data_IF_775175251425
#
_entry.id   IF_775175251425
#
_cell.length_a   1.000
_cell.length_b   1.000
_cell.length_c   1.000
_cell.angle_alpha   90.00
_cell.angle_beta   90.00
_cell.angle_gamma   90.00
#
_symmetry.space_group_name_H-M   'P 1'
#
loop_
_entity.id
_entity.type
_entity.pdbx_description
1 polymer ?
#
# COMPACT_ATOMS: atom_id res chain seq x y z
N UNK A 1 -8.89 41.24 -79.61
CA UNK A 1 -10.46 40.35 -78.80
C UNK A 1 -10.56 39.49 -79.62
N UNK A 2 -10.52 38.24 -78.96
CA UNK A 2 -10.34 37.64 -77.49
C UNK A 2 -9.25 36.86 -77.56
N UNK A 3 -8.38 36.36 -76.61
CA UNK A 3 -8.01 34.80 -76.19
C UNK A 3 -8.68 34.40 -75.10
N UNK A 4 -8.88 32.88 -75.72
CA UNK A 4 -9.84 32.01 -74.98
C UNK A 4 -8.89 30.88 -74.10
N UNK A 5 -8.61 31.35 -73.15
CA UNK A 5 -8.02 30.28 -72.44
C UNK A 5 -8.97 28.82 -71.83
N UNK A 6 -8.56 27.56 -72.31
CA UNK A 6 -9.37 26.41 -71.53
C UNK A 6 -8.64 26.64 -69.98
N UNK A 7 -9.41 26.57 -69.04
CA UNK A 7 -8.79 25.80 -67.65
C UNK A 7 -9.68 24.67 -67.42
N UNK A 8 -8.58 23.36 -67.50
CA UNK A 8 -9.17 21.95 -67.46
C UNK A 8 -8.71 21.78 -65.67
N UNK A 9 -9.83 21.65 -65.15
CA UNK A 9 -10.04 21.39 -63.54
C UNK A 9 -9.51 19.61 -63.67
N UNK A 10 -8.63 19.58 -62.88
CA UNK A 10 -8.25 18.12 -62.40
C UNK A 10 -9.02 17.68 -60.54
N UNK A 11 -9.37 17.04 -61.07
CA UNK A 11 -10.07 16.51 -59.40
C UNK A 11 -8.92 15.67 -58.80
N UNK A 12 -8.46 16.07 -57.87
CA UNK A 12 -7.56 15.43 -57.36
C UNK A 12 -8.92 14.14 -56.33
N UNK A 13 -8.97 13.11 -56.44
CA UNK A 13 -9.43 12.16 -55.44
C UNK A 13 -8.78 11.94 -54.30
N UNK A 14 -9.03 12.24 -52.90
CA UNK A 14 -8.20 12.42 -52.14
C UNK A 14 -8.77 10.69 -51.58
N UNK A 15 -8.16 9.90 -51.44
CA UNK A 15 -8.14 8.52 -50.80
C UNK A 15 -8.13 8.84 -49.32
N UNK A 16 -8.75 8.77 -48.44
CA UNK A 16 -9.14 8.66 -46.82
C UNK A 16 -9.00 7.61 -46.70
N UNK A 17 -7.70 7.37 -46.02
CA UNK A 17 -7.50 5.77 -45.39
C UNK A 17 -8.14 5.72 -44.19
N UNK A 18 -8.82 4.67 -43.43
CA UNK A 18 -9.79 4.36 -42.94
C UNK A 18 -8.51 3.95 -41.66
N UNK A 19 -8.89 5.16 -40.31
CA UNK A 19 -7.81 4.16 -39.57
C UNK A 19 -8.48 3.32 -38.69
N UNK A 20 -7.42 2.21 -38.52
CA UNK A 20 -8.38 0.64 -38.16
C UNK A 20 -9.01 1.43 -36.82
N UNK A 21 -10.50 1.13 -36.63
CA UNK A 21 -11.47 1.20 -35.14
C UNK A 21 -10.91 0.08 -34.43
N UNK A 22 -10.45 0.88 -33.34
CA UNK A 22 -9.95 0.17 -32.19
C UNK A 22 -10.67 -1.01 -31.75
N UNK A 23 -10.58 -2.45 -31.50
CA UNK A 23 -11.00 -3.15 -31.44
C UNK A 23 -11.50 -3.44 -29.83
N UNK A 24 -13.07 -2.71 -29.52
CA UNK A 24 -13.27 -2.33 -28.23
C UNK A 24 -13.18 -4.00 -27.47
N UNK A 25 -12.64 -4.72 -27.00
CA UNK A 25 -12.48 -6.09 -26.33
C UNK A 25 -13.91 -5.27 -24.96
N UNK A 26 -14.82 -5.66 -25.12
CA UNK A 26 -15.14 -5.65 -23.90
C UNK A 26 -14.98 -6.81 -22.71
N UNK A 27 -13.95 -6.04 -21.94
CA UNK A 27 -13.58 -6.21 -21.11
C UNK A 27 -14.93 -6.51 -19.84
N UNK A 28 -14.74 -7.93 -19.39
CA UNK A 28 -15.52 -8.15 -17.97
C UNK A 28 -15.19 -7.43 -17.43
N UNK A 29 -15.57 -6.46 -17.00
CA UNK A 29 -15.38 -5.58 -15.54
C UNK A 29 -15.63 -6.95 -13.93
N UNK A 30 -14.57 -7.30 -13.49
CA UNK A 30 -14.96 -8.38 -12.01
C UNK A 30 -15.67 -7.22 -10.62
N UNK A 31 -16.43 -7.21 -10.84
CA UNK A 31 -17.15 -6.97 -9.16
C UNK A 31 -17.32 -7.73 -7.55
N UNK A 32 -16.52 -7.36 -6.48
CA UNK A 32 -16.78 -7.95 -5.32
C UNK A 32 -17.09 -6.96 -4.15
N UNK A 33 -18.02 -7.59 -3.76
CA UNK A 33 -18.18 -6.32 -2.18
C UNK A 33 -17.91 -7.29 -0.74
N UNK A 34 -17.56 -8.00 -0.93
CA UNK A 34 -17.24 -9.13 0.37
C UNK A 34 -15.74 -9.04 1.18
N UNK A 35 -16.29 -9.07 1.81
CA UNK A 35 -14.91 -8.75 2.97
C UNK A 35 -13.21 -8.45 2.65
N UNK A 36 -13.30 -9.61 2.22
CA UNK A 36 -11.81 -10.31 2.02
C UNK A 36 -12.08 -10.67 0.49
N UNK A 37 -12.99 -10.02 -0.32
CA UNK A 37 -12.89 -10.00 -1.85
C UNK A 37 -11.57 -9.96 -2.39
N UNK A 38 -10.83 -10.67 -3.60
CA UNK A 38 -10.18 -10.75 -4.04
C UNK A 38 -9.71 -10.86 -5.58
N UNK A 39 -9.21 -10.07 -6.68
CA UNK A 39 -9.23 -11.04 -8.11
C UNK A 39 -7.72 -10.57 -8.49
N UNK A 40 -7.23 -11.43 -9.25
CA UNK A 40 -5.92 -11.74 -9.54
C UNK A 40 -5.78 -11.36 -10.94
N UNK A 41 -4.87 -10.39 -11.47
CA UNK A 41 -4.69 -9.82 -12.71
C UNK A 41 -3.56 -9.17 -13.21
N UNK A 42 -3.07 -9.85 -14.35
CA UNK A 42 -1.47 -9.44 -14.68
C UNK A 42 -0.66 -10.06 -13.70
N UNK A 43 0.17 -9.49 -12.98
CA UNK A 43 0.79 -9.10 -11.72
C UNK A 43 0.45 -8.74 -10.71
N UNK A 44 -0.86 -8.40 -10.30
CA UNK A 44 -1.16 -8.05 -9.22
C UNK A 44 -2.47 -8.77 -8.82
N UNK A 45 -2.59 -8.71 -7.37
CA UNK A 45 -3.91 -8.92 -6.97
C UNK A 45 -4.62 -7.74 -6.11
N UNK A 46 -5.81 -7.18 -6.59
CA UNK A 46 -6.73 -6.45 -5.72
C UNK A 46 -7.53 -7.07 -5.27
N UNK A 47 -7.43 -6.18 -3.82
CA UNK A 47 -8.53 -6.60 -2.31
C UNK A 47 -9.17 -5.46 -2.14
N UNK A 48 -10.57 -6.02 -1.91
CA UNK A 48 -11.42 -5.23 -1.34
C UNK A 48 -10.79 -5.19 -0.20
N UNK A 49 -10.56 -5.99 0.47
CA UNK A 49 -10.10 -6.02 2.12
C UNK A 49 -10.85 -4.47 3.03
N UNK A 50 -11.84 -5.14 3.40
CA UNK A 50 -12.94 -4.36 4.77
C UNK A 50 -12.60 -4.57 6.04
N UNK A 51 -11.01 -4.68 6.15
CA UNK A 51 -10.44 -5.16 7.59
C UNK A 51 -11.40 -4.42 8.67
N UNK A 52 -11.70 -3.43 8.87
CA UNK A 52 -12.12 -2.55 9.81
C UNK A 52 -13.42 -2.26 9.40
N UNK A 53 -14.03 -3.09 8.65
CA UNK A 53 -15.84 -2.50 8.50
C UNK A 53 -16.51 -2.76 10.00
N UNK A 54 -15.89 -3.17 10.86
CA UNK A 54 -16.58 -3.65 12.22
C UNK A 54 -16.78 -2.19 13.33
N UNK A 55 -15.89 -1.21 13.04
CA UNK A 55 -15.40 -0.40 13.16
C UNK A 55 -16.64 1.19 12.49
N UNK A 56 -17.62 1.06 11.65
CA UNK A 56 -18.54 1.45 11.14
C UNK A 56 -19.90 0.94 10.64
N UNK A 57 -20.44 1.89 9.85
CA UNK A 57 -21.75 1.25 9.06
C UNK A 57 -21.68 1.91 7.69
N UNK A 58 -21.69 0.62 6.93
CA UNK A 58 -21.44 1.51 5.57
C UNK A 58 -21.61 0.06 4.59
N UNK A 59 -20.91 0.48 3.02
CA UNK A 59 -20.42 -1.00 2.36
C UNK A 59 -19.69 -0.57 1.29
N UNK A 60 -18.65 -1.72 0.91
CA UNK A 60 -17.97 -1.02 -0.05
C UNK A 60 -17.79 -2.03 -1.18
N UNK A 61 -17.14 -1.95 -2.25
CA UNK A 61 -17.67 -2.40 -3.38
C UNK A 61 -16.07 -2.42 -4.47
N UNK A 62 -14.95 -3.42 -4.76
CA UNK A 62 -13.84 -3.06 -5.31
C UNK A 62 -14.77 -3.71 -6.97
N UNK A 63 -13.90 -2.73 -8.26
CA UNK A 63 -14.35 -3.33 -9.46
C UNK A 63 -12.82 -3.31 -10.15
N UNK A 64 -12.75 -4.56 -10.40
CA UNK A 64 -11.32 -4.77 -11.83
C UNK A 64 -12.08 -4.74 -13.16
N UNK A 65 -11.33 -3.81 -13.99
CA UNK A 65 -11.60 -3.69 -15.30
C UNK A 65 -9.97 -4.64 -15.62
N UNK A 66 -9.11 -4.44 -15.09
CA UNK A 66 -8.12 -4.70 -15.75
C UNK A 66 -7.38 -4.58 -16.20
N UNK A 67 -5.70 -4.88 -16.83
CA UNK A 67 -4.80 -4.29 -17.49
C UNK A 67 -5.05 -3.91 -18.93
N UNK A 68 -4.33 -2.76 -19.21
CA UNK A 68 -4.55 -2.30 -20.59
C UNK A 68 -3.45 -1.92 -20.81
N UNK A 69 -2.63 -1.64 -21.41
CA UNK A 69 -1.09 -0.86 -22.12
C UNK A 69 -0.34 -1.24 -20.81
N UNK A 70 -0.31 -2.40 -20.76
CA UNK A 70 0.44 -2.72 -19.20
C UNK A 70 0.75 -2.06 -17.92
N UNK A 71 -0.51 -1.36 -18.00
CA UNK A 71 -1.01 -0.58 -16.68
C UNK A 71 -2.48 -1.17 -16.45
N UNK A 72 -2.43 -1.26 -14.78
CA UNK A 72 -3.86 -1.84 -14.19
C UNK A 72 -4.78 -0.51 -14.23
N UNK A 73 -6.05 -1.34 -14.43
CA UNK A 73 -7.51 -0.21 -14.40
C UNK A 73 -8.19 -0.92 -13.28
N UNK A 74 -8.95 -0.27 -12.63
CA UNK A 74 -9.28 -0.53 -11.37
C UNK A 74 -10.21 0.02 -10.64
N UNK A 75 -11.43 0.22 -9.78
CA UNK A 75 -11.99 1.03 -8.46
C UNK A 75 -12.56 0.68 -7.60
N UNK A 76 -12.78 1.40 -6.89
CA UNK A 76 -13.64 0.99 -5.51
C UNK A 76 -14.39 2.54 -5.47
N UNK A 77 -15.91 1.76 -4.74
CA UNK A 77 -17.20 2.52 -4.36
C UNK A 77 -17.46 2.39 -3.36
N UNK A 78 -18.11 3.66 -2.38
CA UNK A 78 -18.14 3.01 -0.99
C UNK A 78 -19.06 4.18 -0.17
N UNK A 79 -19.25 3.90 0.44
CA UNK A 79 -19.83 4.78 1.86
C UNK A 79 -19.94 3.92 3.08
N UNK A 80 -19.38 5.22 3.97
CA UNK A 80 -18.54 4.84 5.38
C UNK A 80 -19.22 5.72 6.37
N UNK A 81 -20.06 5.63 7.32
CA UNK A 81 -20.40 6.39 8.66
C UNK A 81 -19.48 5.91 9.80
N UNK A 82 -19.53 6.47 10.61
CA UNK A 82 -19.42 6.68 12.28
C UNK A 82 -17.89 6.09 12.76
N UNK A 83 -17.17 6.57 13.80
CA UNK A 83 -15.59 6.04 14.16
C UNK A 83 -14.83 7.07 13.34
N UNK A 84 -15.08 8.28 13.10
CA UNK A 84 -14.20 9.09 11.75
C UNK A 84 -12.69 8.95 11.84
N UNK A 85 -12.34 8.81 12.86
CA UNK A 85 -10.87 8.34 12.78
C UNK A 85 -9.97 7.33 12.68
N UNK A 86 -11.28 5.88 12.60
CA UNK A 86 -10.74 4.74 12.53
C UNK A 86 -10.97 3.66 10.99
N UNK A 87 -10.17 3.40 10.79
CA UNK A 87 -10.32 3.28 8.82
C UNK A 87 -11.24 1.96 9.24
N UNK A 88 -12.08 1.65 8.02
CA UNK A 88 -12.94 0.97 7.68
C UNK A 88 -12.45 -0.32 6.55
N UNK A 89 -11.73 0.25 5.59
CA UNK A 89 -10.92 -0.64 4.93
C UNK A 89 -9.64 -0.27 4.18
N UNK A 90 -8.85 -1.22 3.64
CA UNK A 90 -7.19 -0.85 2.11
C UNK A 90 -7.61 -1.39 1.38
N UNK A 91 -8.75 -1.29 0.79
CA UNK A 91 -8.91 -1.77 -1.09
C UNK A 91 -7.94 -1.09 -1.84
N UNK A 92 -6.91 -2.11 -2.36
CA UNK A 92 -5.53 -1.79 -3.19
C UNK A 92 -4.94 -3.00 -4.26
N UNK A 93 -3.82 -2.68 -4.68
CA UNK A 93 -3.66 -3.31 -6.09
C UNK A 93 -2.14 -4.31 -5.44
N UNK A 94 -1.79 -5.22 -4.72
CA UNK A 94 -0.40 -5.40 -4.59
C UNK A 94 0.15 -6.11 -5.55
N UNK A 95 1.36 -6.35 -5.53
CA UNK A 95 2.40 -7.12 -6.74
C UNK A 95 2.58 -8.15 -6.63
N UNK A 96 2.04 -9.16 -6.85
CA UNK A 96 2.13 -10.85 -6.40
C UNK A 96 3.80 -11.18 -7.13
N UNK A 97 4.81 -11.22 -6.21
CA UNK A 97 6.02 -11.05 -6.11
C UNK A 97 6.94 -11.65 -5.21
N UNK A 98 7.64 -12.42 -4.48
CA UNK A 98 8.19 -13.05 -4.13
C UNK A 98 8.90 -11.99 -2.94
N UNK A 99 9.41 -12.22 -1.84
CA UNK A 99 9.79 -11.34 -0.87
C UNK A 99 11.25 -11.05 -1.25
N UNK A 100 12.01 -9.99 -1.52
CA UNK A 100 13.35 -9.75 -1.72
C UNK A 100 13.98 -8.30 -0.47
N UNK A 101 15.23 -8.50 -0.57
CA UNK A 101 16.00 -8.21 0.35
C UNK A 101 16.00 -6.41 -0.27
N UNK A 102 15.85 -5.28 0.38
CA UNK A 102 16.10 -3.95 0.13
C UNK A 102 17.31 -3.84 -0.42
N UNK A 103 18.53 -4.60 -0.32
CA UNK A 103 19.59 -4.20 -0.42
C UNK A 103 19.92 -4.72 -2.18
N UNK A 104 18.87 -5.78 -2.80
CA UNK A 104 18.90 -6.73 -3.87
C UNK A 104 17.93 -5.84 -5.09
N UNK A 105 17.20 -4.83 -4.67
CA UNK A 105 16.28 -3.51 -5.13
C UNK A 105 17.35 -2.70 -5.82
N UNK A 106 17.20 -2.42 -7.49
CA UNK A 106 17.83 -1.51 -8.02
C UNK A 106 16.90 -0.77 -8.21
N UNK A 107 15.90 -0.82 -8.37
CA UNK A 107 14.64 0.54 -8.42
C UNK A 107 12.75 0.01 -8.17
N UNK A 108 11.72 0.24 -8.18
CA UNK A 108 10.80 0.15 -7.86
C UNK A 108 10.06 1.07 -8.41
N UNK A 109 10.10 1.32 -9.83
CA UNK A 109 9.48 1.57 -10.66
C UNK A 109 7.93 1.76 -11.05
N UNK A 110 7.29 3.09 -10.32
CA UNK A 110 5.84 3.44 -10.70
C UNK A 110 5.46 4.33 -11.13
N UNK A 111 4.60 4.49 -11.38
CA UNK A 111 3.30 5.38 -12.55
C UNK A 111 2.03 4.87 -11.79
N UNK A 112 0.56 5.89 -11.57
CA UNK A 112 -0.24 6.02 -10.88
C UNK A 112 -1.12 7.06 -11.00
N UNK A 113 -1.70 7.09 -12.08
CA UNK A 113 -2.97 8.16 -12.27
C UNK A 113 -4.39 7.85 -11.23
N UNK A 114 -4.81 8.64 -10.67
CA UNK A 114 -6.05 8.21 -10.00
C UNK A 114 -6.87 9.27 -9.94
N UNK A 115 -8.51 9.47 -9.74
CA UNK A 115 -9.16 10.37 -9.79
C UNK A 115 -9.95 9.92 -8.07
N UNK A 116 -10.73 10.74 -7.29
CA UNK A 116 -11.27 10.39 -6.03
C UNK A 116 -12.77 11.43 -6.56
N UNK A 117 -14.00 10.84 -6.35
CA UNK A 117 -15.01 11.63 -6.15
C UNK A 117 -16.06 11.25 -4.70
N UNK A 118 -16.88 12.01 -4.43
CA UNK A 118 -17.62 11.56 -3.06
C UNK A 118 -17.94 12.95 -2.13
N UNK A 119 -19.19 12.94 -0.84
CA UNK A 119 -19.33 13.80 -0.05
C UNK A 119 -18.69 13.48 1.33
N UNK A 120 -18.17 15.19 1.37
CA UNK A 120 -17.00 14.82 3.49
C UNK A 120 -16.33 13.74 3.34
N UNK A 121 -15.63 13.24 2.43
CA UNK A 121 -14.92 12.57 2.17
C UNK A 121 -12.92 12.42 3.26
N UNK A 122 -13.16 11.40 3.88
CA UNK A 122 -12.17 11.20 4.99
C UNK A 122 -11.23 9.83 4.63
N UNK A 123 -10.39 9.93 3.76
CA UNK A 123 -10.46 9.25 3.12
C UNK A 123 -8.10 9.11 3.01
N UNK A 124 -7.10 8.26 2.49
CA UNK A 124 -6.04 9.28 1.75
C UNK A 124 -5.97 7.81 0.54
N UNK A 125 -4.71 8.43 -0.21
CA UNK A 125 -4.48 7.30 -1.60
C UNK A 125 -3.04 7.50 -0.96
N UNK A 126 -2.82 5.78 -0.63
CA UNK A 126 -1.47 5.54 -0.56
C UNK A 126 -0.93 4.08 -1.28
N UNK A 127 0.44 3.87 -1.02
CA UNK A 127 1.14 3.25 -1.56
C UNK A 127 1.30 2.66 -0.20
N UNK A 128 1.17 1.24 0.11
CA UNK A 128 1.75 0.94 1.38
C UNK A 128 2.59 -0.54 0.98
N UNK A 129 3.78 -0.60 1.91
CA UNK A 129 5.04 -1.71 1.41
C UNK A 129 5.27 -2.15 3.12
N UNK A 130 5.38 -3.11 3.47
CA UNK A 130 5.61 -4.23 4.33
C UNK A 130 7.19 -4.73 4.33
N UNK A 131 8.05 -4.44 5.46
CA UNK A 131 9.56 -5.12 5.67
C UNK A 131 9.39 -5.75 6.89
N UNK A 132 10.24 -7.14 6.83
CA UNK A 132 10.23 -8.01 7.69
C UNK A 132 11.95 -8.33 7.76
N UNK A 133 12.84 -8.36 9.03
CA UNK A 133 14.13 -9.36 8.87
C UNK A 133 13.97 -10.60 8.45
N UNK A 134 12.64 -11.27 7.70
CA UNK A 134 13.18 -12.62 7.09
C UNK A 134 12.15 -12.21 5.92
N UNK A 135 12.55 -13.15 4.98
CA UNK A 135 11.20 -13.33 3.52
C UNK A 135 10.19 -13.74 3.90
N UNK A 136 9.74 -14.51 5.28
CA UNK A 136 9.17 -15.07 5.61
C UNK A 136 8.28 -14.90 6.94
N UNK A 137 9.01 -13.99 7.48
CA UNK A 137 8.77 -13.04 8.84
C UNK A 137 7.62 -12.45 9.14
N UNK A 138 7.12 -11.85 10.02
CA UNK A 138 5.81 -11.14 10.30
C UNK A 138 6.76 -9.85 9.95
N UNK A 139 5.48 -8.79 9.89
CA UNK A 139 5.64 -7.24 9.81
C UNK A 139 6.17 -6.86 10.58
N UNK A 140 7.66 -5.77 10.60
CA UNK A 140 8.32 -5.41 11.72
C UNK A 140 8.16 -3.77 11.17
N UNK A 141 8.25 -3.05 10.13
CA UNK A 141 7.98 -1.92 9.39
C UNK A 141 6.58 -2.05 8.10
N UNK A 142 6.16 -0.73 8.27
CA UNK A 142 5.50 -0.48 7.29
C UNK A 142 5.89 0.97 7.09
N UNK A 143 5.59 1.49 5.80
CA UNK A 143 6.42 2.50 4.79
C UNK A 143 5.10 2.85 4.15
N UNK A 144 4.36 3.61 4.44
CA UNK A 144 3.22 4.49 3.57
C UNK A 144 3.47 5.67 2.89
N UNK A 145 3.37 5.72 1.25
CA UNK A 145 3.68 6.67 0.25
C UNK A 145 2.79 8.02 0.02
N UNK A 146 1.97 8.54 0.97
CA UNK A 146 0.36 9.22 0.42
C UNK A 146 0.75 9.49 -0.36
N UNK A 147 -0.55 9.80 -1.77
CA UNK A 147 -0.70 10.55 -2.80
C UNK A 147 -1.81 11.38 -2.34
N UNK A 148 -2.59 11.34 -1.51
CA UNK A 148 -3.28 12.31 -1.01
C UNK A 148 -3.81 12.16 0.59
N UNK A 149 -3.86 13.08 0.80
CA UNK A 149 -4.35 13.46 2.37
C UNK A 149 -5.57 13.95 2.04
N UNK A 150 -7.14 13.15 2.38
CA UNK A 150 -8.11 14.03 2.08
C UNK A 150 -9.18 14.07 3.48
N UNK A 151 -8.58 14.73 4.19
CA UNK A 151 -8.88 14.87 6.18
C UNK A 151 -8.81 13.87 6.61
N UNK A 152 -7.57 13.37 6.58
CA UNK A 152 -7.16 12.09 7.43
C UNK A 152 -5.73 12.20 8.13
N UNK A 153 -5.53 11.31 8.91
CA UNK A 153 -4.48 11.73 9.58
C UNK A 153 -3.51 10.77 9.66
N UNK A 154 -2.10 10.61 9.54
CA UNK A 154 -0.68 9.64 9.66
C UNK A 154 -0.70 8.86 10.90
N UNK A 155 -0.11 7.57 11.40
CA UNK A 155 0.14 7.37 12.42
C UNK A 155 1.47 8.18 12.91
N UNK A 156 1.27 8.59 14.05
CA UNK A 156 2.46 9.40 14.44
C UNK A 156 2.94 9.30 15.98
N UNK A 157 4.31 9.41 16.84
CA UNK A 157 4.48 9.42 18.10
C UNK A 157 4.46 10.49 18.19
N UNK A 158 4.89 11.68 17.70
CA UNK A 158 4.95 13.29 17.77
C UNK A 158 3.60 13.98 17.74
N UNK A 159 3.35 14.51 18.93
CA UNK A 159 1.89 15.60 18.58
C UNK A 159 1.87 16.86 18.93
N UNK A 160 1.51 18.00 18.34
CA UNK A 160 2.09 19.55 18.87
C UNK A 160 0.43 19.23 19.93
N UNK A 161 1.10 20.64 20.94
CA UNK A 161 -0.09 21.20 21.91
C UNK A 161 -1.25 21.00 21.78
N UNK A 162 -1.85 21.40 20.29
CA UNK A 162 -3.34 21.34 20.26
C UNK A 162 -3.66 19.45 19.18
N UNK A 163 -3.15 18.95 19.53
CA UNK A 163 -3.29 17.20 19.37
C UNK A 163 -2.42 17.16 17.37
N UNK A 164 -2.33 17.80 16.45
CA UNK A 164 -1.80 17.48 15.02
C UNK A 164 -0.73 16.91 15.53
N UNK A 165 -0.50 15.84 14.23
CA UNK A 165 0.77 15.24 14.28
C UNK A 165 1.84 15.90 14.08
N UNK A 166 3.31 15.44 14.48
CA UNK A 166 4.50 16.37 14.33
C UNK A 166 5.41 15.74 13.04
N UNK A 167 5.74 16.37 12.18
CA UNK A 167 6.64 15.71 10.89
C UNK A 167 7.96 15.71 11.60
N UNK A 168 8.94 14.47 11.36
CA UNK A 168 9.76 14.33 11.86
C UNK A 168 11.07 14.53 10.80
N UNK A 169 10.94 15.12 9.45
CA UNK A 169 11.42 15.33 8.51
C UNK A 169 10.72 15.87 7.24
N UNK A 170 11.31 16.77 6.49
CA UNK A 170 10.69 17.41 5.28
C UNK A 170 11.56 16.93 4.24
N UNK A 171 11.84 15.48 3.56
CA UNK A 171 13.14 15.61 2.50
C UNK A 171 12.07 15.38 1.20
N UNK A 172 13.07 16.14 0.38
CA UNK A 172 12.85 16.08 -1.34
C UNK A 172 13.19 13.92 -1.72
N UNK A 173 11.61 13.69 -2.34
CA UNK A 173 12.25 12.01 -2.95
C UNK A 173 11.43 12.30 -3.94
N UNK A 174 11.73 11.90 -4.84
CA UNK A 174 11.13 11.19 -6.73
C UNK A 174 10.93 12.90 -7.34
N UNK A 175 11.32 13.76 -6.80
CA UNK A 175 11.19 15.10 -7.37
C UNK A 175 9.87 15.70 -6.40
N UNK A 176 9.08 15.17 -5.66
CA UNK A 176 8.48 15.90 -4.82
C UNK A 176 8.58 16.26 -3.46
N UNK A 177 8.22 16.99 -2.50
CA UNK A 177 8.71 17.81 -1.45
C UNK A 177 7.21 16.76 -0.40
N UNK A 178 7.85 16.06 0.69
CA UNK A 178 7.40 15.29 1.61
C UNK A 178 7.34 15.97 2.88
N UNK A 179 6.01 15.94 4.05
CA UNK A 179 6.18 15.95 5.40
C UNK A 179 6.00 14.07 5.81
N UNK A 180 7.80 13.95 6.46
CA UNK A 180 7.77 12.30 6.94
C UNK A 180 7.17 12.61 8.35
N UNK A 181 6.44 11.46 8.89
CA UNK A 181 5.87 10.63 9.89
C UNK A 181 6.08 9.59 9.96
N UNK A 182 6.15 9.49 11.83
CA UNK A 182 6.66 8.56 12.36
C UNK A 182 6.02 7.71 13.68
N UNK A 183 5.25 7.02 14.15
CA UNK A 183 4.94 6.44 15.05
C UNK A 183 4.83 4.87 15.03
N UNK A 184 3.51 3.97 15.71
CA UNK A 184 3.68 2.43 15.72
C UNK A 184 1.91 2.22 15.95
N UNK A 185 2.29 1.05 15.07
CA UNK A 185 0.79 -0.01 14.80
C UNK A 185 0.93 -0.80 15.30
N UNK A 186 0.95 -1.42 16.80
CA UNK A 186 0.82 -2.91 17.18
C UNK A 186 2.30 -3.85 17.34
N UNK A 187 2.88 -3.91 16.94
CA UNK A 187 4.21 -4.81 16.58
C UNK A 187 5.26 -3.92 15.52
N UNK A 188 4.46 -2.73 14.52
CA UNK A 188 4.96 -2.48 13.51
C UNK A 188 5.83 -1.07 13.71
N UNK A 189 6.41 -0.62 13.54
CA UNK A 189 7.31 0.77 13.19
C UNK A 189 6.77 1.02 11.82
N UNK A 190 5.86 2.32 11.73
CA UNK A 190 5.51 3.00 11.05
C UNK A 190 5.73 4.19 10.29
N UNK A 191 6.25 4.54 8.93
CA UNK A 191 6.86 5.90 8.09
C UNK A 191 5.74 6.29 7.49
N UNK A 192 5.26 7.81 7.71
CA UNK A 192 4.20 8.15 6.04
C UNK A 192 4.50 9.14 5.80
N UNK A 193 5.08 9.27 4.44
CA UNK A 193 5.28 10.19 3.77
C UNK A 193 3.92 10.85 3.17
N UNK A 194 3.74 12.29 4.16
CA UNK A 194 2.08 12.89 3.04
C UNK A 194 2.80 13.66 2.72
N UNK A 195 2.18 14.18 1.12
CA UNK A 195 2.39 15.48 0.22
C UNK A 195 1.62 16.70 1.02
N UNK A 196 2.52 17.63 0.36
CA UNK A 196 1.64 18.86 0.54
C UNK A 196 0.37 19.05 -0.14
N UNK A 197 0.51 18.58 -1.01
CA UNK A 197 -1.17 19.13 -1.98
C UNK A 197 -1.45 17.34 -2.72
N UNK A 198 -2.14 16.99 -3.31
CA UNK A 198 -2.62 15.46 -3.89
C UNK A 198 -2.11 15.96 -4.72
N UNK A 199 -1.19 14.29 -5.60
CA UNK A 199 -0.69 14.10 -6.54
C UNK A 199 -1.79 13.03 -7.28
N UNK A 200 -2.50 13.39 -7.94
CA UNK A 200 -3.35 12.58 -9.19
C UNK A 200 -2.29 12.09 -9.99
N UNK A 201 -1.68 12.25 -10.12
CA UNK A 201 -0.69 11.53 -11.42
C UNK A 201 0.62 11.21 -10.84
N UNK A 202 1.32 10.16 -10.49
CA UNK A 202 2.58 10.10 -9.68
C UNK A 202 3.20 9.24 -10.95
N UNK A 203 4.93 9.21 -10.72
CA UNK A 203 5.36 8.96 -11.91
C UNK A 203 6.82 8.97 -11.22
N UNK A 204 7.51 7.81 -10.36
CA UNK A 204 8.98 8.27 -9.74
C UNK A 204 9.38 6.64 -9.60
N UNK A 205 10.45 6.43 -8.58
CA UNK A 205 10.71 4.93 -8.10
C UNK A 205 10.60 5.16 -6.70
N UNK A 206 9.45 4.34 -6.21
CA UNK A 206 9.04 4.40 -5.00
C UNK A 206 10.50 3.88 -4.31
N UNK A 207 11.29 2.94 -4.34
CA UNK A 207 12.91 2.72 -3.77
C UNK A 207 13.66 3.97 -3.43
N UNK A 208 13.18 5.01 -4.11
CA UNK A 208 14.22 6.42 -3.10
C UNK A 208 13.41 6.76 -1.57
N UNK A 209 11.64 6.27 -1.53
CA UNK A 209 12.01 6.68 -0.12
C UNK A 209 12.63 5.61 0.83
N UNK A 210 12.70 4.09 0.29
CA UNK A 210 13.56 3.00 1.35
C UNK A 210 15.17 4.04 1.11
N UNK A 211 15.12 4.07 0.16
CA UNK A 211 17.01 4.81 -0.21
C UNK A 211 17.06 6.15 1.17
N UNK A 212 16.13 6.92 1.47
CA UNK A 212 15.88 7.77 2.40
C UNK A 212 15.95 7.54 3.41
N UNK A 213 15.15 6.56 3.85
CA UNK A 213 14.75 5.85 5.23
C UNK A 213 16.18 5.19 6.04
N UNK A 214 17.19 4.24 4.65
CA UNK A 214 18.25 3.83 5.35
C UNK A 214 19.50 5.48 5.65
N UNK A 215 19.03 6.14 4.45
CA UNK A 215 20.49 7.00 4.72
C UNK A 215 19.70 7.52 5.96
N UNK A 216 18.87 8.27 6.30
CA UNK A 216 18.82 9.38 7.24
C UNK A 216 17.61 8.92 8.18
N UNK A 217 17.29 7.81 8.46
CA UNK A 217 16.17 7.40 9.55
C UNK A 217 16.69 6.21 10.11
N UNK A 218 18.05 5.53 9.68
CA UNK A 218 19.17 4.13 10.54
C UNK A 218 17.93 2.89 9.88
N UNK A 219 17.30 2.89 8.90
CA UNK A 219 16.39 1.62 8.07
C UNK A 219 17.61 0.42 8.05
N UNK A 220 17.47 -0.44 8.01
CA UNK A 220 18.21 -1.47 8.20
C UNK A 220 18.06 -2.20 6.51
N UNK A 221 18.78 -1.72 5.56
CA UNK A 221 18.74 -2.57 4.22
C UNK A 221 18.78 -4.17 3.75
N UNK A 222 19.10 -4.89 4.72
CA UNK A 222 19.07 -6.14 5.26
C UNK A 222 17.55 -6.81 5.14
N UNK A 223 16.89 -5.71 5.40
CA UNK A 223 15.51 -6.05 5.49
C UNK A 223 15.14 -6.67 4.19
N UNK A 224 13.85 -7.54 4.75
CA UNK A 224 13.14 -7.80 3.14
C UNK A 224 11.73 -7.41 3.10
N UNK A 225 11.84 -6.85 1.84
CA UNK A 225 10.40 -5.73 1.73
C UNK A 225 9.15 -7.27 1.13
N UNK A 226 8.14 -7.35 1.90
CA UNK A 226 7.80 -8.74 1.77
C UNK A 226 5.86 -8.78 1.32
N UNK A 227 5.80 -7.36 1.13
CA UNK A 227 4.33 -6.57 0.64
C UNK A 227 4.87 -5.12 -0.24
N UNK A 228 3.80 -5.01 -1.30
CA UNK A 228 4.28 -3.50 -1.78
C UNK A 228 3.01 -4.03 -3.03
N UNK A 229 2.36 -2.40 -2.44
CA UNK A 229 0.67 -2.42 -3.19
C UNK A 229 0.59 -1.00 -3.40
N UNK A 230 -0.79 -0.41 -3.95
CA UNK A 230 -0.94 0.90 -3.75
C UNK A 230 -2.97 1.09 -3.68
N UNK A 231 -3.31 1.76 -2.83
CA UNK A 231 -4.59 1.75 -2.46
C UNK A 231 -5.48 2.96 -1.90
N UNK A 232 -6.60 2.95 -0.86
CA UNK A 232 -6.79 3.96 -0.22
C UNK A 232 -7.64 3.47 0.90
N UNK A 233 -7.19 4.23 1.56
CA UNK A 233 -7.75 4.09 3.39
C UNK A 233 -9.02 4.63 3.56
N UNK A 234 -10.37 3.99 3.93
CA UNK A 234 -11.52 4.83 3.91
C UNK A 234 -12.00 4.67 5.37
N UNK A 235 -12.32 6.10 5.98
CA UNK A 235 -12.00 6.08 6.95
C UNK A 235 -14.41 6.89 7.16
N UNK A 236 -14.68 7.59 7.07
CA UNK A 236 -16.21 8.34 6.61
C UNK A 236 -16.40 9.05 5.42
N UNK A 237 -17.66 9.03 4.39
CA UNK A 237 -17.77 9.49 3.39
C UNK A 237 -18.83 8.80 2.81
N UNK A 238 -19.78 9.68 1.84
CA UNK A 238 -21.06 9.16 0.96
C UNK A 238 -20.58 9.07 -0.43
N UNK A 239 -21.66 8.53 -1.00
CA UNK A 239 -21.37 8.20 -2.51
C UNK A 239 -19.92 8.17 -3.37
N UNK A 240 -18.74 7.92 -2.15
CA UNK A 240 -17.31 8.15 -2.64
C UNK A 240 -17.09 6.99 -4.01
N UNK A 241 -16.17 7.01 -4.64
CA UNK A 241 -15.37 6.57 -6.07
C UNK A 241 -14.14 7.09 -5.84
N UNK A 242 -13.27 5.88 -5.65
CA UNK A 242 -11.98 5.89 -5.87
C UNK A 242 -11.85 5.26 -7.32
N UNK A 243 -11.37 5.83 -8.60
CA UNK A 243 -10.85 5.51 -9.75
C UNK A 243 -9.48 5.07 -9.87
N UNK A 244 -9.17 4.35 -10.57
CA UNK A 244 -7.47 3.92 -11.08
C UNK A 244 -7.57 4.01 -12.07
N UNK A 245 -7.28 5.15 -13.04
CA UNK A 245 -7.09 4.79 -14.67
C UNK A 245 -5.76 3.98 -15.26
N UNK A 246 -4.89 3.94 -14.21
CA UNK A 246 -3.57 3.49 -15.06
C UNK A 246 -2.87 3.20 -13.11
N UNK A 247 -2.46 1.83 -13.43
CA UNK A 247 -1.38 1.68 -12.09
C UNK A 247 -0.26 0.41 -12.53
N UNK A 248 1.38 1.38 -12.26
CA UNK A 248 2.33 -0.02 -12.50
C UNK A 248 2.74 0.14 -11.80
N UNK A 249 3.52 -1.04 -10.94
CA UNK A 249 4.67 -0.87 -10.05
C UNK A 249 5.29 -2.40 -10.83
N UNK A 250 6.80 -1.97 -10.49
CA UNK A 250 7.77 -2.83 -11.33
C UNK A 250 8.85 -2.74 -10.34
N UNK A 251 9.36 -4.15 -9.76
CA UNK A 251 10.04 -4.45 -8.80
C UNK A 251 11.55 -5.03 -9.53
N UNK A 252 12.51 -4.34 -9.82
CA UNK A 252 13.83 -4.82 -10.35
C UNK A 252 14.62 -4.86 -9.58
N UNK A 253 15.31 -6.22 -9.71
CA UNK A 253 16.36 -6.77 -8.82
C UNK A 253 17.86 -6.68 -9.23
N UNK A 254 18.35 -5.62 -9.26
CA UNK A 254 19.84 -5.19 -9.28
C UNK A 254 20.75 -6.99 -9.85
N UNK A 255 21.95 -6.67 -10.42
CA UNK A 255 22.15 -7.57 -10.75
C UNK A 255 23.36 -7.72 -9.75
N UNK A 256 23.40 -8.06 -8.59
CA UNK A 256 23.89 -8.13 -7.73
C UNK A 256 25.81 -9.34 -7.86
N UNK A 257 27.15 -8.92 -8.00
CA UNK A 257 27.41 -9.34 -8.39
C UNK A 257 28.12 -10.79 -7.81
N UNK A 258 27.89 -11.69 -8.77
CA UNK A 258 27.67 -13.00 -7.61
C UNK A 258 29.54 -13.32 -7.56
N UNK A 259 29.74 -13.44 -6.04
CA UNK A 259 31.04 -14.06 -5.90
C UNK A 259 31.49 -15.25 -5.81
N UNK A 260 31.97 -15.23 -7.09
CA UNK A 260 32.97 -17.19 -7.26
C UNK A 260 32.27 -18.06 -7.39
N UNK A 261 31.19 -19.07 -7.58
CA UNK A 261 30.81 -20.59 -8.10
C UNK A 261 32.27 -20.77 -8.33
N UNK A 262 32.80 -21.70 -6.94
CA UNK A 262 34.07 -22.21 -6.99
C UNK A 262 33.84 -23.80 -7.57
N UNK A 263 33.20 -24.17 -8.66
CA UNK A 263 32.76 -25.28 -9.61
C UNK A 263 34.54 -26.01 -9.49
N UNK A 264 34.54 -27.29 -8.57
CA UNK A 264 35.74 -28.05 -8.36
C UNK A 264 35.64 -29.10 -9.85
N UNK A 265 36.64 -29.15 -10.56
CA UNK A 265 36.60 -30.16 -11.59
C UNK A 265 38.20 -30.23 -11.76
N UNK A 266 38.94 -31.78 -11.87
CA UNK A 266 39.86 -31.51 -11.66
C UNK A 266 40.28 -32.57 -12.82
N UNK A 267 41.48 -32.65 -13.17
CA UNK A 267 42.07 -33.27 -14.37
C UNK A 267 43.57 -32.95 -14.93
N UNK A 268 44.65 -33.30 -15.27
CA UNK A 268 46.24 -33.80 -14.59
C UNK A 268 46.98 -32.54 -15.37
N UNK A 269 47.98 -32.13 -14.69
CA UNK A 269 49.28 -31.81 -15.19
C UNK A 269 49.81 -32.06 -16.50
N UNK A 270 50.51 -31.14 -16.94
CA UNK A 270 51.45 -31.09 -18.22
C UNK A 270 52.29 -30.13 -17.95
N UNK A 271 53.83 -30.03 -18.89
CA UNK A 271 54.88 -29.90 -18.23
C UNK A 271 55.58 -28.63 -19.05
N UNK A 272 57.14 -28.18 -18.30
CA UNK A 272 57.77 -27.45 -19.09
C UNK A 272 57.35 -25.71 -18.20
N UNK A 273 58.10 -24.76 -18.39
CA UNK A 273 59.52 -24.79 -18.31
C UNK A 273 59.99 -23.63 -17.67
N UNK A 274 61.02 -23.77 -16.85
CA UNK A 274 61.98 -22.32 -15.92
C UNK A 274 62.79 -21.76 -17.30
N UNK A 275 62.94 -20.54 -17.02
CA UNK A 275 64.33 -19.61 -15.99
C UNK A 275 64.16 -19.10 -16.08
N UNK A 276 64.31 -17.87 -15.03
CA UNK A 276 65.13 -17.36 -13.54
C UNK A 276 66.00 -16.09 -13.20
N UNK A 277 65.38 -15.44 -12.34
CA UNK A 277 66.40 -14.47 -11.62
C UNK A 277 65.55 -14.21 -10.32
N UNK A 278 66.65 -13.96 -9.14
CA UNK A 278 68.06 -14.29 -8.50
C UNK A 278 67.89 -13.46 -7.34
N UNK A 279 68.59 -13.73 -6.03
CA UNK A 279 68.83 -12.97 -5.14
C UNK A 279 67.75 -12.19 -4.44
N UNK A 280 67.84 -11.51 -3.08
CA UNK A 280 68.63 -12.20 -1.65
C UNK A 280 68.10 -12.63 -0.76
N UNK A 281 68.86 -12.75 0.21
CA UNK A 281 68.24 -13.34 1.65
C UNK A 281 68.15 -12.30 2.80
N UNK A 282 67.00 -13.37 3.48
CA UNK A 282 67.19 -12.57 5.12
C UNK A 282 66.00 -13.24 5.99
N UNK A 283 67.23 -14.05 6.41
CA UNK A 283 66.92 -15.13 7.92
C UNK A 283 66.86 -14.38 9.20
N UNK A 284 66.39 -14.12 10.29
CA UNK A 284 66.25 -14.91 11.30
C UNK A 284 64.69 -14.61 12.16
N UNK A 285 63.85 -15.07 12.76
CA UNK A 285 63.77 -16.30 13.80
C UNK A 285 63.31 -15.97 15.30
N UNK A 286 62.68 -17.05 15.88
CA UNK A 286 62.21 -16.75 16.69
C UNK A 286 61.17 -15.75 18.19
N UNK A 287 60.70 -16.18 19.23
CA UNK A 287 59.62 -17.35 19.55
C UNK A 287 59.10 -16.44 20.67
N UNK A 288 57.77 -17.11 20.87
CA UNK A 288 57.63 -18.18 21.96
C UNK A 288 56.83 -17.51 23.28
N UNK A 289 55.70 -17.08 23.67
CA UNK A 289 55.22 -17.75 25.01
C UNK A 289 53.85 -17.30 25.58
N UNK A 290 52.92 -18.25 25.70
CA UNK A 290 52.33 -18.41 26.79
C UNK A 290 52.63 -18.52 28.59
N UNK A 291 52.29 -17.93 29.30
CA UNK A 291 51.39 -19.23 30.67
C UNK A 291 50.15 -18.22 30.95
N UNK A 292 49.36 -19.47 31.33
CA UNK A 292 48.20 -19.36 32.08
C UNK A 292 48.15 -19.27 33.61
N UNK A 293 47.16 -18.35 34.60
CA UNK A 293 47.16 -18.91 36.05
C UNK A 293 45.97 -18.32 36.27
N UNK A 294 45.31 -18.91 36.77
CA UNK A 294 43.62 -19.49 37.39
C UNK A 294 43.30 -18.20 38.75
N UNK A 295 42.34 -17.98 39.22
CA UNK A 295 41.27 -17.97 40.12
C UNK A 295 40.22 -17.53 40.36
N UNK A 296 39.29 -18.76 40.57
CA UNK A 296 38.06 -18.73 40.85
C UNK A 296 37.24 -17.48 41.77
N UNK A 297 35.76 -17.54 41.98
CA UNK A 297 35.00 -17.89 42.25
C UNK A 297 33.50 -16.33 42.33
N UNK A 298 32.40 -17.10 42.31
CA UNK A 298 31.28 -18.46 42.09
C UNK A 298 30.01 -18.28 41.84
N UNK A 299 28.85 -19.06 42.17
CA UNK A 299 27.85 -19.41 42.26
C UNK A 299 26.91 -18.13 40.96
N UNK A 300 25.36 -18.58 40.65
CA UNK A 300 24.53 -19.85 40.78
C UNK A 300 23.67 -19.96 39.27
N UNK A 301 23.00 -21.13 39.95
CA UNK A 301 21.37 -21.37 39.10
C UNK A 301 20.75 -21.17 38.02
N UNK A 302 20.61 -22.19 37.33
CA UNK A 302 19.54 -22.32 36.00
C UNK A 302 18.18 -22.44 36.43
N UNK A 303 16.79 -22.22 35.85
CA UNK A 303 16.42 -22.73 35.03
C UNK A 303 15.44 -21.75 33.59
N UNK A 304 15.34 -22.34 32.41
CA UNK A 304 14.53 -22.50 31.13
C UNK A 304 12.88 -22.21 31.84
N UNK A 305 12.44 -21.26 31.04
CA UNK A 305 11.20 -21.32 30.36
C UNK A 305 10.46 -20.38 29.39
N UNK A 306 9.69 -20.30 28.41
CA UNK A 306 9.55 -21.23 27.71
C UNK A 306 8.63 -20.71 26.61
N UNK A 307 8.91 -20.95 25.14
CA UNK A 307 8.07 -20.06 23.43
C UNK A 307 7.03 -20.43 23.52
N UNK A 308 6.14 -19.86 23.64
CA UNK A 308 4.77 -19.91 22.90
C UNK A 308 4.65 -18.98 21.53
N UNK A 309 4.39 -19.63 20.50
CA UNK A 309 3.51 -18.83 19.17
C UNK A 309 2.62 -19.36 19.26
N UNK A 310 1.68 -18.15 18.85
CA UNK A 310 0.07 -18.28 18.38
C UNK A 310 0.06 -19.02 17.03
N UNK A 311 -0.80 -19.21 16.83
CA UNK A 311 -1.43 -20.83 15.47
C UNK A 311 -2.49 -19.46 14.39
N UNK A 312 -1.73 -19.68 13.11
CA UNK A 312 -2.70 -19.53 12.25
C UNK A 312 -3.96 -19.97 12.17
N UNK A 313 -4.98 -19.73 12.01
CA UNK A 313 -6.72 -20.48 11.88
C UNK A 313 -7.03 -20.58 10.20
N UNK A 314 -6.76 -21.38 9.67
CA UNK A 314 -7.87 -22.21 8.59
C UNK A 314 -8.23 -23.00 9.37
N UNK A 315 -9.68 -22.62 8.82
CA UNK A 315 -10.97 -23.70 9.18
C UNK A 315 -11.69 -23.63 7.41
N UNK A 316 -11.73 -25.49 7.59
CA UNK A 316 -12.32 -26.27 6.44
C UNK A 316 -13.92 -26.41 7.16
N UNK A 317 -14.37 -26.35 6.14
CA UNK A 317 -16.40 -26.33 5.81
C UNK A 317 -16.65 -27.86 6.43
N UNK A 318 -17.35 -28.09 7.47
CA UNK A 318 -18.11 -29.41 7.03
C UNK A 318 -19.62 -29.35 7.65
N UNK A 319 -20.89 -29.88 7.60
CA UNK A 319 -22.14 -29.64 7.44
C UNK A 319 -22.94 -30.62 7.83
N UNK A 320 -23.93 -30.00 8.14
CA UNK A 320 -25.41 -30.43 8.50
C UNK A 320 -25.74 -32.07 9.52
N UNK A 321 -26.96 -31.39 10.30
CA UNK A 321 -27.70 -32.21 10.34
C UNK A 321 -28.75 -31.27 11.12
N UNK A 322 -30.52 -31.73 10.57
CA UNK A 322 -31.43 -31.69 10.93
C UNK A 322 -32.79 -31.78 12.27
N UNK A 323 -33.26 -31.06 13.20
CA UNK A 323 -34.59 -31.15 13.37
C UNK A 323 -35.46 -30.01 13.66
N UNK A 324 -36.96 -30.00 13.77
CA UNK A 324 -37.91 -28.96 13.35
C UNK A 324 -38.20 -29.14 14.84
N UNK A 325 -39.37 -27.37 14.88
CA UNK A 325 -40.70 -27.94 15.31
C UNK A 325 -41.50 -26.21 14.70
N UNK A 326 -42.23 -26.56 14.69
CA UNK A 326 -43.37 -25.27 13.99
C UNK A 326 -43.61 -24.69 15.74
N UNK A 327 -44.54 -23.29 15.01
CA UNK A 327 -45.82 -23.33 15.25
C UNK A 327 -46.11 -22.10 14.45
N UNK A 328 -47.35 -21.70 13.57
CA UNK A 328 -48.75 -20.76 13.85
C UNK A 328 -48.62 -19.48 13.00
N UNK A 329 -49.51 -19.12 12.09
CA UNK A 329 -49.56 -17.71 11.84
C UNK A 329 -51.11 -17.39 12.41
N UNK A 330 -51.95 -16.52 13.02
CA UNK A 330 -52.87 -15.55 11.76
C UNK A 330 -52.64 -14.16 11.46
N UNK A 331 -53.46 -14.33 9.62
CA UNK A 331 -53.49 -12.86 9.01
C UNK A 331 -54.20 -12.01 9.56
N UNK A 332 -54.44 -10.43 9.53
CA UNK A 332 -55.28 -9.73 8.70
C UNK A 332 -54.42 -8.35 8.35
N UNK A 333 -54.91 -7.97 6.62
CA UNK A 333 -55.98 -8.01 5.87
C UNK A 333 -55.55 -5.92 5.80
N UNK A 334 -55.70 -5.65 4.32
CA UNK A 334 -55.91 -4.10 3.91
C UNK A 334 -56.96 -3.42 4.08
N UNK A 335 -56.11 -2.14 4.12
CA UNK A 335 -57.18 -1.02 3.93
C UNK A 335 -56.24 0.00 3.70
N UNK A 336 -56.90 0.86 2.57
CA UNK A 336 -56.26 2.01 1.21
C UNK A 336 -57.22 3.52 1.50
N UNK A 337 -56.76 4.82 1.42
CA UNK A 337 -56.74 5.95 1.12
C UNK A 337 -57.64 6.70 2.72
N UNK A 338 -57.41 8.28 2.75
CA UNK A 338 -57.99 8.94 1.65
C UNK A 338 -56.90 10.30 2.08
N UNK A 339 -56.32 11.15 1.02
CA UNK A 339 -55.73 11.93 0.93
C UNK A 339 -56.59 13.71 1.72
N UNK A 340 -56.13 14.37 2.20
CA UNK A 340 -56.56 15.78 2.77
C UNK A 340 -55.24 16.67 2.69
N UNK A 341 -54.82 17.75 2.24
CA UNK A 341 -54.04 18.53 2.40
C UNK A 341 -54.79 19.99 2.38
N UNK A 342 -53.96 21.08 3.40
CA UNK A 342 -54.15 22.39 3.83
C UNK A 342 -52.79 23.39 4.15
N UNK A 343 -53.23 24.70 3.84
CA UNK A 343 -52.05 25.61 4.02
C UNK A 343 -52.35 26.50 5.55
N UNK A 344 -51.19 27.50 5.65
CA UNK A 344 -50.43 28.38 5.56
C UNK A 344 -49.74 28.97 6.37
N UNK A 345 -48.23 29.26 5.96
CA UNK A 345 -47.65 30.47 6.48
C UNK A 345 -47.39 31.14 7.83
N UNK A 346 -46.82 31.76 7.88
CA UNK A 346 -45.66 32.18 8.97
C UNK A 346 -46.01 33.17 10.09
N UNK A 347 -45.40 32.87 11.40
CA UNK A 347 -45.07 34.01 12.39
C UNK A 347 -43.31 33.89 12.61
N UNK A 348 -43.14 34.98 13.31
CA UNK A 348 -41.74 35.69 13.11
C UNK A 348 -40.84 35.80 14.40
N UNK A 349 -39.49 35.16 13.82
CA UNK A 349 -38.08 35.49 14.70
C UNK A 349 -38.26 36.39 15.90
N UNK A 350 -37.64 35.97 17.41
CA UNK A 350 -37.47 36.59 18.32
C UNK A 350 -35.78 36.27 18.54
N UNK A 351 -34.93 37.34 18.53
CA UNK A 351 -33.64 37.17 19.08
C UNK A 351 -33.07 37.34 20.57
N UNK A 352 -32.33 36.34 20.75
CA UNK A 352 -31.73 36.65 22.25
C UNK A 352 -30.44 36.12 22.11
N UNK A 353 -29.47 36.81 22.14
CA UNK A 353 -27.41 37.07 21.96
C UNK A 353 -27.70 36.00 23.58
N UNK A 354 -26.13 35.54 23.47
CA UNK A 354 -24.75 35.47 24.46
C UNK A 354 -24.60 34.26 25.10
N UNK A 355 -23.54 34.30 25.51
CA UNK A 355 -22.63 32.95 25.84
C UNK A 355 -22.18 32.08 25.52
N UNK A 356 -20.49 31.87 25.68
CA UNK A 356 -19.94 30.86 25.04
C UNK A 356 -19.77 29.66 26.36
N UNK A 357 -20.02 28.55 25.92
CA UNK A 357 -19.27 27.10 26.47
C UNK A 357 -18.82 26.52 25.52
N UNK A 358 -17.12 26.14 26.39
CA UNK A 358 -16.56 25.29 25.25
C UNK A 358 -16.45 24.47 26.57
N UNK A 359 -17.08 23.34 25.89
CA UNK A 359 -16.84 22.14 26.57
C UNK A 359 -15.62 21.21 25.98
N UNK A 360 -15.13 20.90 26.81
CA UNK A 360 -14.09 19.83 26.57
C UNK A 360 -13.83 18.63 26.56
N UNK A 361 -13.96 17.68 25.51
CA UNK A 361 -14.32 16.71 25.08
C UNK A 361 -13.57 15.87 24.32
N UNK A 362 -11.94 16.39 24.26
CA UNK A 362 -11.32 15.33 23.45
C UNK A 362 -10.74 14.15 24.18
N UNK A 363 -11.67 13.08 24.12
CA UNK A 363 -11.66 12.06 24.67
C UNK A 363 -10.81 10.85 23.75
N UNK A 364 -9.31 11.17 22.78
CA UNK A 364 -8.72 9.98 22.11
C UNK A 364 -8.80 8.59 22.94
N UNK A 365 -10.01 7.77 22.56
CA UNK A 365 -9.90 6.57 23.09
C UNK A 365 -8.74 5.79 22.07
N UNK A 366 -7.60 5.49 22.43
CA UNK A 366 -6.74 4.28 21.79
C UNK A 366 -7.62 3.19 21.48
N UNK A 367 -7.74 2.35 20.43
CA UNK A 367 -7.88 1.27 20.39
C UNK A 367 -6.78 1.03 19.65
N UNK A 368 -5.83 -0.20 20.75
CA UNK A 368 -4.98 -1.11 19.97
C UNK A 368 -5.27 -2.01 19.09
N UNK A 369 -5.08 -2.58 17.85
CA UNK A 369 -4.59 -3.85 17.55
C UNK A 369 -3.37 -4.25 17.97
#
# INVERSE_FOLDING_TARGET
MKATTAFASGSLLALSAAAPTRTENKRSATSDCSQYGETTVGNYIVYNDLWGQDNGSGSQCVTVTGVTDDSLEWSTTWSWSDNKNDVKSYSNAVVDTKSVQLSSISSMQSSWDWKYTGDSLTADVAYDMFTSSSADGSEEFEVMVWLANLNAGPISSSYSASGDAETIATPNVAGYDWSLYKGSNGAQTVYSFLPSDSINSFSGDVYEFFTYLIKNQGFDESQYLVSAGAGTEAFVGQNAEFTVSAYSLDIAIGSGSSSNAITSSSSPPSSSSVPAATSSAGVVSSSSSAPATTVSTSSSSVPTSSSYAAPSSTSAASSTTIAQSSSVVPTSTTAQQTKVASSSTPVAQATSTSASETDSNCHVKYVYV
#
